data_IF_185237365428
#
_entry.id   IF_185237365428
#
_cell.length_a   1.000
_cell.length_b   1.000
_cell.length_c   1.000
_cell.angle_alpha   90.00
_cell.angle_beta   90.00
_cell.angle_gamma   90.00
#
_symmetry.space_group_name_H-M   'P 1'
#
loop_
_entity.id
_entity.type
_entity.pdbx_description
1 polymer ?
#
# COMPACT_ATOMS: atom_id res chain seq x y z
N UNK A 1 -20.13 -2.78 -11.69
CA UNK A 1 -19.21 -3.32 -12.49
C UNK A 1 -17.59 -3.61 -11.92
N UNK A 2 -16.92 -5.01 -12.38
CA UNK A 2 -16.00 -5.28 -11.71
C UNK A 2 -14.72 -4.23 -12.39
N UNK A 3 -13.92 -4.06 -11.56
CA UNK A 3 -12.48 -3.35 -11.78
C UNK A 3 -11.49 -3.98 -11.91
N UNK A 4 -11.47 -4.27 -13.44
CA UNK A 4 -10.75 -5.54 -13.62
C UNK A 4 -9.29 -5.23 -13.75
N UNK A 5 -9.15 -3.84 -13.71
CA UNK A 5 -7.75 -3.29 -14.60
C UNK A 5 -6.53 -4.08 -13.33
N UNK A 6 -5.61 -4.73 -13.81
CA UNK A 6 -4.34 -4.95 -13.17
C UNK A 6 -3.70 -4.08 -12.57
N UNK A 7 -3.06 -4.20 -11.20
CA UNK A 7 -2.64 -3.30 -10.30
C UNK A 7 -1.05 -2.85 -10.78
N UNK A 8 -0.93 -1.54 -11.11
CA UNK A 8 -0.16 -1.05 -11.43
C UNK A 8 1.15 -0.53 -10.01
N UNK A 9 1.90 -0.49 -9.56
CA UNK A 9 2.41 0.11 -8.53
C UNK A 9 3.52 1.35 -9.14
N UNK A 10 3.55 2.45 -8.34
CA UNK A 10 4.55 3.43 -8.18
C UNK A 10 5.11 3.93 -7.18
N UNK A 11 6.52 3.73 -7.23
CA UNK A 11 7.27 3.77 -5.74
C UNK A 11 8.59 4.87 -5.71
N UNK A 12 7.80 6.51 -7.03
CA UNK A 12 8.70 7.10 -7.35
C UNK A 12 8.45 8.13 -6.66
N UNK A 13 7.95 8.42 -5.54
CA UNK A 13 7.94 9.55 -4.79
C UNK A 13 9.08 9.37 -4.09
N UNK A 14 9.87 10.69 -3.79
CA UNK A 14 11.19 11.16 -3.02
C UNK A 14 11.06 10.62 -1.52
N UNK A 15 9.95 11.22 -0.83
CA UNK A 15 10.06 10.84 0.44
C UNK A 15 10.01 9.03 1.02
N UNK A 16 8.82 8.52 -0.20
CA UNK A 16 8.63 6.95 -0.05
C UNK A 16 10.01 6.65 -0.27
N UNK A 17 10.90 7.14 -1.06
CA UNK A 17 12.13 6.08 -1.58
C UNK A 17 12.71 6.25 -0.02
N UNK A 18 13.16 7.24 0.52
CA UNK A 18 14.18 7.35 1.54
C UNK A 18 13.63 6.77 2.89
N UNK A 19 12.03 6.37 3.15
CA UNK A 19 11.83 5.23 3.76
C UNK A 19 12.27 3.95 3.48
N UNK A 20 11.99 4.02 1.94
CA UNK A 20 12.43 2.75 1.94
C UNK A 20 13.94 2.44 1.85
N UNK A 21 14.71 3.10 2.00
CA UNK A 21 16.34 3.13 2.02
C UNK A 21 16.46 2.54 3.47
N UNK A 22 15.61 2.86 4.49
CA UNK A 22 15.69 2.67 5.99
C UNK A 22 15.42 1.67 6.41
N UNK A 23 14.76 0.89 5.43
CA UNK A 23 13.85 -1.04 5.92
C UNK A 23 15.08 -1.29 6.84
N UNK A 24 14.90 -1.99 7.75
CA UNK A 24 15.90 -3.35 7.73
C UNK A 24 15.06 -4.58 6.91
N UNK A 25 15.90 -5.56 7.09
CA UNK A 25 15.66 -6.86 6.16
C UNK A 25 14.62 -7.62 6.31
N UNK A 26 14.06 -7.48 7.33
CA UNK A 26 12.34 -8.12 7.58
C UNK A 26 11.26 -7.14 7.39
N UNK A 27 11.92 -5.88 7.38
CA UNK A 27 10.36 -5.32 6.74
C UNK A 27 10.73 -5.05 5.33
N UNK A 28 12.07 -4.84 4.72
CA UNK A 28 11.93 -5.24 3.39
C UNK A 28 11.30 -6.22 2.96
N UNK A 29 11.79 -7.35 3.32
CA UNK A 29 11.08 -8.71 2.99
C UNK A 29 9.42 -8.78 2.94
N UNK A 30 9.04 -8.04 4.06
CA UNK A 30 7.34 -7.94 4.31
C UNK A 30 7.01 -7.28 3.19
N UNK A 31 7.57 -5.80 2.89
CA UNK A 31 7.22 -4.72 1.54
C UNK A 31 7.05 -5.63 0.61
N UNK A 32 8.34 -6.57 -0.09
CA UNK A 32 8.52 -7.32 -1.09
C UNK A 32 7.30 -8.51 -1.28
N UNK A 33 7.14 -9.33 -0.11
CA UNK A 33 5.54 -9.57 -0.06
C UNK A 33 4.63 -9.09 -0.84
N UNK A 34 4.61 -7.94 -0.31
CA UNK A 34 2.85 -7.37 -0.97
C UNK A 34 3.28 -6.75 -2.28
N UNK A 35 4.53 -6.25 -2.62
CA UNK A 35 4.74 -6.35 -4.02
C UNK A 35 4.01 -7.21 -4.83
N UNK A 36 4.61 -7.91 -4.62
CA UNK A 36 4.56 -9.15 -5.65
C UNK A 36 2.89 -9.95 -5.20
N UNK A 37 2.54 -9.75 -4.61
CA UNK A 37 1.06 -10.00 -4.49
C UNK A 37 0.20 -8.88 -5.30
N UNK A 38 0.35 -7.77 -4.70
CA UNK A 38 -0.15 -6.59 -5.49
C UNK A 38 -0.03 -6.82 -7.06
N UNK A 39 1.30 -7.01 -8.00
CA UNK A 39 1.86 -7.09 -9.09
C UNK A 39 0.10 -8.70 -9.82
N UNK A 40 0.18 -9.35 -9.05
CA UNK A 40 -0.78 -10.48 -9.68
C UNK A 40 -2.33 -10.08 -9.40
N UNK A 41 -2.59 -9.31 -8.72
CA UNK A 41 -4.39 -8.92 -8.81
C UNK A 41 -4.53 -7.83 -9.17
N UNK A 42 -5.96 -8.12 -10.08
CA UNK A 42 -6.95 -6.60 -10.10
C UNK A 42 -7.11 -5.50 -9.14
N UNK A 43 -7.35 -4.90 -9.24
CA UNK A 43 -8.08 -3.46 -8.33
C UNK A 43 -9.48 -4.16 -7.47
N UNK A 44 -9.70 -4.86 -8.62
CA UNK A 44 -11.19 -5.61 -8.07
C UNK A 44 -10.60 -6.33 -6.92
N UNK A 45 -9.54 -7.43 -6.98
CA UNK A 45 -9.30 -8.22 -6.28
C UNK A 45 -8.87 -7.79 -4.82
N UNK A 46 -7.77 -6.53 -5.27
CA UNK A 46 -7.27 -5.92 -4.06
C UNK A 46 -8.68 -5.41 -3.09
N UNK A 47 -9.47 -4.24 -3.68
CA UNK A 47 -10.93 -3.62 -2.86
C UNK A 47 -11.49 -5.16 -2.02
N UNK A 48 -11.58 -6.37 -2.75
CA UNK A 48 -12.59 -7.50 -1.69
C UNK A 48 -11.35 -7.99 -0.69
N UNK A 49 -10.18 -7.79 -0.78
CA UNK A 49 -9.01 -8.64 -0.20
C UNK A 49 -9.10 -8.20 1.46
N UNK A 50 -10.17 -8.95 2.21
CA UNK A 50 -9.99 -8.77 3.42
C UNK A 50 -8.64 -8.51 4.59
N UNK A 51 -7.20 -9.33 4.02
CA UNK A 51 -6.17 -9.11 4.37
C UNK A 51 -5.31 -7.97 3.87
N UNK A 52 -5.89 -7.47 2.66
CA UNK A 52 -4.81 -5.92 2.35
C UNK A 52 -5.90 -5.08 3.27
N UNK A 53 -7.07 -4.99 3.69
CA UNK A 53 -7.97 -4.39 3.98
C UNK A 53 -7.57 -2.75 3.48
N UNK A 54 -8.23 -2.85 2.38
CA UNK A 54 -8.23 -1.45 1.34
C UNK A 54 -9.27 -0.84 2.47
N UNK A 55 -8.64 0.81 3.19
CA UNK A 55 -8.78 1.52 3.84
C UNK A 55 -8.94 3.48 3.66
N UNK A 56 -10.27 3.95 3.05
CA UNK A 56 -9.84 5.03 3.53
C UNK A 56 -9.27 5.69 4.66
N UNK A 57 -8.18 6.49 4.49
CA UNK A 57 -7.87 7.29 5.88
C UNK A 57 -8.98 8.56 6.15
N UNK A 58 -9.18 8.47 7.33
CA UNK A 58 -10.09 9.82 7.82
C UNK A 58 -9.25 11.04 7.85
N UNK A 59 -10.52 11.70 6.75
CA UNK A 59 -10.07 13.19 7.08
C UNK A 59 -9.32 13.25 5.38
N UNK A 60 -9.05 12.16 4.65
CA UNK A 60 -8.81 12.41 3.59
C UNK A 60 -9.57 11.69 2.32
N UNK A 61 -9.53 11.76 1.19
CA UNK A 61 -10.71 11.54 0.22
C UNK A 61 -9.71 10.77 -0.69
N UNK A 62 -8.53 10.77 -0.94
CA UNK A 62 -7.24 10.39 -2.25
C UNK A 62 -6.93 9.76 -1.10
N UNK A 63 -6.30 9.60 0.03
CA UNK A 63 -5.35 8.78 0.84
C UNK A 63 -5.93 7.40 1.71
N UNK A 64 -5.73 5.98 0.90
CA UNK A 64 -6.28 4.76 1.47
C UNK A 64 -4.57 4.33 2.60
N UNK A 65 -4.94 3.22 3.35
CA UNK A 65 -4.21 2.58 3.91
C UNK A 65 -4.16 1.07 3.67
N UNK A 66 -3.35 0.34 3.05
CA UNK A 66 -2.82 -0.94 2.72
C UNK A 66 -2.23 -1.59 4.13
N UNK A 67 -2.88 -3.08 3.83
CA UNK A 67 -1.80 -3.60 5.29
C UNK A 67 -0.64 -4.55 4.60
N UNK A 68 0.26 -4.50 5.28
CA UNK A 68 1.32 -4.99 4.83
C UNK A 68 1.40 -6.10 5.61
N UNK A 69 1.31 -6.31 7.30
CA UNK A 69 1.17 -6.87 7.98
C UNK A 69 0.67 -6.62 9.20
N UNK A 70 0.50 -7.66 10.52
CA UNK A 70 -0.26 -7.27 11.33
C UNK A 70 -0.25 -5.91 12.20
N UNK A 71 0.69 -5.75 12.13
CA UNK A 71 1.43 -4.14 12.46
C UNK A 71 1.68 -3.10 11.74
N UNK A 72 1.38 -4.01 10.17
CA UNK A 72 2.84 -2.75 9.32
C UNK A 72 1.51 -2.36 8.13
N UNK A 73 1.16 -0.89 7.68
CA UNK A 73 0.44 0.01 7.42
C UNK A 73 1.38 0.33 5.96
N UNK A 74 0.91 0.80 4.76
CA UNK A 74 1.33 1.60 3.91
C UNK A 74 0.22 2.68 3.57
N UNK A 75 0.28 3.86 3.41
CA UNK A 75 -0.28 4.83 3.03
C UNK A 75 -0.13 4.66 0.96
N UNK A 76 -1.40 4.81 0.68
CA UNK A 76 -1.36 5.25 -0.83
C UNK A 76 -2.35 5.56 -1.57
N UNK A 77 -2.17 6.17 -2.67
CA UNK A 77 -3.27 6.94 -3.25
C UNK A 77 -3.40 6.10 -4.29
N UNK A 78 -4.78 6.44 -5.31
CA UNK A 78 -4.99 5.86 -6.19
C UNK A 78 -5.54 6.70 -7.55
N UNK A 79 -4.45 6.18 -8.76
CA UNK A 79 -4.75 7.40 -10.08
C UNK A 79 -4.93 5.93 -11.37
N UNK A 80 -6.31 6.24 -11.31
CA UNK A 80 -6.72 4.90 -12.48
C UNK A 80 -6.14 3.73 -11.99
N UNK A 81 -5.61 2.82 -12.56
CA UNK A 81 -4.85 1.69 -12.41
C UNK A 81 -3.87 1.49 -10.98
N UNK A 82 -2.98 3.11 -11.35
CA UNK A 82 -1.72 3.31 -10.63
C UNK A 82 -2.15 3.24 -8.75
N UNK A 83 -1.74 2.31 -8.31
CA UNK A 83 -1.31 2.36 -6.52
C UNK A 83 -0.12 3.27 -6.12
N UNK A 84 -0.15 4.58 -6.10
CA UNK A 84 1.33 4.83 -5.69
C UNK A 84 1.29 5.15 -4.19
N UNK A 85 2.45 5.00 -3.87
CA UNK A 85 3.01 4.78 -2.32
C UNK A 85 3.54 5.73 -1.94
N UNK A 86 2.80 6.44 -1.04
CA UNK A 86 2.94 7.78 -0.51
C UNK A 86 4.22 7.61 1.22
N UNK A 87 3.64 6.24 2.43
CA UNK A 87 4.26 6.29 3.05
C UNK A 87 4.39 4.58 3.69
N UNK A 88 5.37 4.73 5.28
CA UNK A 88 5.13 3.15 5.41
C UNK A 88 5.00 3.31 7.06
N UNK A 89 4.33 2.48 7.62
CA UNK A 89 4.00 2.70 8.84
C UNK A 89 4.59 1.66 9.60
N UNK A 90 5.71 1.11 9.91
CA UNK A 90 5.57 -0.30 10.77
C UNK A 90 4.94 -0.43 12.16
N UNK A 91 4.58 0.89 12.66
CA UNK A 91 4.00 1.12 13.73
C UNK A 91 2.04 1.07 13.46
N UNK A 92 1.69 0.21 14.08
CA UNK A 92 -0.06 0.29 13.24
C UNK A 92 -0.83 2.05 13.79
N UNK A 93 -0.34 2.28 14.80
CA UNK A 93 -0.75 3.46 15.34
C UNK A 93 -0.23 4.95 14.28
N UNK A 94 0.68 4.74 13.72
CA UNK A 94 1.42 5.97 12.85
C UNK A 94 0.66 6.19 12.05
N UNK A 95 0.05 5.35 11.07
CA UNK A 95 -0.34 5.55 9.85
C UNK A 95 -1.68 6.49 10.19
N UNK A 96 -2.41 6.45 11.45
CA UNK A 96 -3.54 7.66 11.26
C UNK A 96 -3.07 9.06 12.33
N UNK A 97 -1.89 9.30 12.28
CA UNK A 97 -1.65 10.35 13.25
C UNK A 97 -1.69 11.54 12.12
#
# INVERSE_FOLDING_TARGET
>A
MLDAARVAVDLNKASFQAELWNLDVPQLRTLQRLMKRLLSMTWQQVLDDHGLNWERIKGSEARHSIRLSLQARAVVTRDGPVMRFESLHFDHDSAYK
#
